data_IF_491651949088
#
_entry.id   IF_491651949088
#
_cell.length_a   1.000
_cell.length_b   1.000
_cell.length_c   1.000
_cell.angle_alpha   90.00
_cell.angle_beta   90.00
_cell.angle_gamma   90.00
#
_symmetry.space_group_name_H-M   'P 1'
#
loop_
_entity.id
_entity.type
_entity.pdbx_description
1 polymer ?
#
# COMPACT_ATOMS: atom_id res chain seq x y z
N UNK A 1 7.74 -9.84 2.68
CA UNK A 1 6.90 -10.28 2.17
C UNK A 1 6.61 -9.56 0.75
N UNK A 2 5.29 -9.83 0.09
CA UNK A 2 5.34 -8.57 -0.96
C UNK A 2 4.20 -8.58 -1.04
N UNK A 3 3.83 -7.30 -1.13
CA UNK A 3 2.21 -6.25 -0.99
C UNK A 3 2.04 -5.83 -2.26
N UNK A 4 0.90 -5.24 -2.71
CA UNK A 4 0.83 -4.71 -4.20
C UNK A 4 -0.54 -3.75 -3.29
N UNK A 5 -0.32 -2.86 -4.07
CA UNK A 5 -2.01 -1.66 -4.28
C UNK A 5 -2.92 -2.84 -4.91
N UNK A 6 -4.06 -2.30 -3.73
CA UNK A 6 -5.09 -2.54 -4.03
C UNK A 6 -6.08 -2.05 -5.47
N UNK A 7 -6.08 -2.80 -6.82
CA UNK A 7 -6.38 -2.09 -7.78
C UNK A 7 -8.07 -1.00 -7.52
N UNK A 8 -8.87 -1.23 -6.24
CA UNK A 8 -10.05 -0.44 -6.12
C UNK A 8 -9.54 0.32 -5.02
N UNK A 9 -8.36 0.56 -5.10
CA UNK A 9 -7.51 2.04 -3.68
C UNK A 9 -8.47 3.36 -3.89
N UNK A 10 -8.70 3.68 -5.55
CA UNK A 10 -9.15 4.78 -5.83
C UNK A 10 -10.80 4.42 -6.38
N UNK A 11 -11.56 3.60 -6.06
CA UNK A 11 -12.63 2.99 -6.74
C UNK A 11 -13.78 3.99 -5.28
N UNK A 12 -14.54 4.78 -6.10
CA UNK A 12 -15.68 5.43 -5.33
C UNK A 12 -17.41 4.41 -5.19
N UNK A 13 -16.98 3.65 -5.56
CA UNK A 13 -18.12 2.76 -5.16
C UNK A 13 -17.59 1.34 -3.88
N UNK A 14 -16.26 1.48 -3.75
CA UNK A 14 -16.22 0.94 -2.12
C UNK A 14 -16.74 1.67 -0.97
N UNK A 15 -17.62 1.07 -0.08
CA UNK A 15 -18.26 1.97 0.94
C UNK A 15 -17.17 2.56 2.03
N UNK A 16 -15.93 2.21 2.22
CA UNK A 16 -15.00 2.87 2.67
C UNK A 16 -14.25 3.99 1.89
N UNK A 17 -14.37 4.29 0.41
CA UNK A 17 -14.14 5.33 0.35
C UNK A 17 -15.24 6.92 -0.38
N UNK A 18 -16.09 6.48 0.03
CA UNK A 18 -17.12 7.40 0.13
C UNK A 18 -16.60 8.67 0.60
N UNK A 19 -16.10 8.58 1.91
CA UNK A 19 -15.27 10.04 2.41
C UNK A 19 -14.66 10.93 1.77
N UNK A 20 -14.35 10.03 0.72
CA UNK A 20 -13.78 10.81 -0.11
C UNK A 20 -14.25 11.73 -1.34
N UNK A 21 -15.66 11.51 -1.92
CA UNK A 21 -17.02 12.25 -2.16
C UNK A 21 -17.62 12.96 -1.82
N UNK A 22 -17.09 14.56 -1.59
CA UNK A 22 -17.73 15.56 -0.89
C UNK A 22 -18.86 15.57 -1.98
N UNK A 23 -19.84 15.79 -0.93
CA UNK A 23 -21.58 15.89 -1.23
C UNK A 23 -22.09 14.88 -2.42
N UNK A 24 -20.94 13.80 -2.09
CA UNK A 24 -21.51 12.52 -3.06
C UNK A 24 -21.15 13.25 -4.62
N UNK A 25 -20.41 13.81 -4.83
CA UNK A 25 -19.84 14.33 -6.06
C UNK A 25 -18.66 13.07 -6.30
N UNK A 26 -18.81 11.93 -6.62
CA UNK A 26 -17.55 11.10 -6.68
C UNK A 26 -16.99 11.62 -8.11
N UNK A 27 -15.45 11.36 -7.43
CA UNK A 27 -14.20 11.67 -8.57
C UNK A 27 -14.34 10.16 -9.50
N UNK A 28 -13.94 10.14 -11.25
CA UNK A 28 -14.06 8.63 -11.96
C UNK A 28 -13.34 7.88 -11.15
N UNK A 29 -13.71 6.48 -11.36
CA UNK A 29 -12.91 5.53 -10.94
C UNK A 29 -11.40 5.47 -11.18
N UNK A 30 -10.73 5.33 -10.40
CA UNK A 30 -8.98 4.92 -10.67
C UNK A 30 -8.72 6.63 -10.24
N UNK A 31 -9.03 7.69 -9.56
CA UNK A 31 -8.69 9.08 -9.79
C UNK A 31 -9.24 9.52 -8.31
N UNK A 32 -8.44 10.55 -7.55
CA UNK A 32 -8.56 10.86 -6.31
C UNK A 32 -8.52 12.05 -6.61
N UNK A 33 -9.47 12.47 -6.11
CA UNK A 33 -9.93 14.68 -5.72
C UNK A 33 -8.69 14.47 -4.74
N UNK A 34 -7.77 15.85 -5.32
CA UNK A 34 -6.65 16.11 -3.90
C UNK A 34 -7.14 17.94 -4.12
N UNK A 35 -7.92 18.13 -4.78
CA UNK A 35 -7.83 20.00 -4.52
C UNK A 35 -7.66 20.24 -3.09
N UNK A 36 -8.43 19.95 -2.11
CA UNK A 36 -8.00 20.46 -0.77
C UNK A 36 -7.00 20.54 -0.39
N UNK A 37 -5.80 19.18 -0.51
CA UNK A 37 -4.69 19.35 -0.50
C UNK A 37 -3.78 20.37 -1.21
N UNK A 38 -4.24 20.81 -2.44
CA UNK A 38 -3.14 21.62 -3.24
C UNK A 38 -4.10 23.25 -3.36
N UNK A 39 -4.51 23.94 -2.46
CA UNK A 39 -4.69 24.57 -2.43
C UNK A 39 -5.92 25.18 -3.11
N UNK A 40 -6.83 23.98 -2.94
CA UNK A 40 -8.25 24.44 -3.99
C UNK A 40 -8.29 23.93 -5.76
N UNK A 41 -6.66 24.04 -6.27
CA UNK A 41 -6.28 23.32 -7.40
C UNK A 41 -6.63 22.17 -7.90
N UNK A 42 -7.30 22.69 -8.94
CA UNK A 42 -7.97 21.38 -9.54
C UNK A 42 -7.32 20.12 -9.89
N UNK A 43 -6.39 19.70 -9.23
CA UNK A 43 -5.55 18.26 -9.19
C UNK A 43 -6.52 17.10 -8.43
N UNK A 44 -6.06 15.92 -9.30
CA UNK A 44 -6.22 14.63 -9.28
C UNK A 44 -5.51 13.45 -9.16
N UNK A 45 -5.32 12.97 -8.08
CA UNK A 45 -4.18 11.82 -8.55
C UNK A 45 -4.52 10.47 -9.07
N UNK A 46 -3.98 9.62 -9.50
CA UNK A 46 -4.27 8.28 -10.36
C UNK A 46 -2.57 7.49 -10.49
N UNK A 47 -3.49 5.97 -10.54
CA UNK A 47 -1.88 5.45 -10.94
C UNK A 47 -1.55 5.52 -12.53
N UNK A 48 -0.60 5.82 -12.60
CA UNK A 48 0.67 5.75 -14.35
C UNK A 48 -0.62 5.38 -15.42
N UNK A 49 -0.27 6.37 -16.13
CA UNK A 49 -0.82 5.77 -17.43
C UNK A 49 -2.96 5.54 -17.43
N UNK A 50 -3.30 6.24 -16.03
CA UNK A 50 -4.40 5.58 -15.57
C UNK A 50 -5.17 3.93 -15.45
N UNK A 51 -3.99 3.38 -14.68
CA UNK A 51 -3.89 2.21 -14.37
C UNK A 51 -5.06 2.03 -13.67
N UNK A 52 -6.03 0.65 -13.97
CA UNK A 52 -7.16 0.13 -12.77
C UNK A 52 -8.01 1.10 -12.65
N UNK A 53 -8.02 2.07 -13.66
CA UNK A 53 -9.35 3.48 -13.92
C UNK A 53 -10.32 2.88 -15.18
N UNK A 54 -10.94 3.67 -14.99
CA UNK A 54 -12.42 3.37 -15.83
C UNK A 54 -11.89 3.73 -17.47
N UNK A 55 -12.37 3.33 -18.05
CA UNK A 55 -11.74 2.91 -19.80
C UNK A 55 -12.00 4.30 -20.47
N UNK A 56 -13.21 5.06 -19.81
CA UNK A 56 -13.54 6.62 -20.78
C UNK A 56 -12.22 7.37 -20.10
N UNK A 57 -11.18 7.79 -19.28
CA UNK A 57 -10.32 7.93 -18.72
C UNK A 57 -9.04 7.49 -19.32
N UNK A 58 -8.80 6.44 -20.21
CA UNK A 58 -7.97 5.69 -20.85
C UNK A 58 -8.21 6.43 -22.16
N UNK A 59 -9.22 6.31 -22.54
CA UNK A 59 -9.94 6.39 -23.91
C UNK A 59 -9.78 7.92 -24.44
N UNK A 60 -9.83 8.80 -23.45
CA UNK A 60 -9.69 10.48 -23.87
C UNK A 60 -8.72 10.69 -24.30
N UNK A 61 -7.36 10.49 -23.68
CA UNK A 61 -5.72 11.05 -24.43
C UNK A 61 -5.52 9.76 -25.16
N UNK A 62 -4.66 10.27 -26.01
CA UNK A 62 -4.11 9.70 -26.89
C UNK A 62 -2.10 9.74 -26.35
N UNK A 63 -1.34 8.29 -26.61
CA UNK A 63 -0.23 8.12 -25.86
C UNK A 63 -0.32 7.22 -24.59
N UNK A 64 -1.29 6.60 -24.51
CA UNK A 64 -1.39 6.35 -22.86
C UNK A 64 -0.86 4.58 -22.32
N UNK A 65 0.02 4.44 -21.95
CA UNK A 65 0.06 2.72 -21.77
C UNK A 65 -0.06 2.21 -20.78
N UNK A 66 -1.78 1.78 -20.37
CA UNK A 66 -1.60 1.53 -19.02
C UNK A 66 -1.14 -0.18 -18.41
N UNK A 67 -1.05 -0.88 -19.63
CA UNK A 67 -0.18 -2.32 -19.38
C UNK A 67 1.26 -2.38 -19.36
N UNK A 68 1.90 -1.14 -19.61
CA UNK A 68 3.87 -0.99 -19.70
C UNK A 68 4.82 -0.76 -17.81
N UNK A 69 3.73 -0.87 -16.69
CA UNK A 69 4.10 -0.80 -15.34
C UNK A 69 3.28 -1.43 -14.60
N UNK A 70 2.60 -2.21 -14.98
CA UNK A 70 1.93 -3.36 -14.34
C UNK A 70 2.59 -3.92 -12.71
N UNK A 71 4.08 -3.71 -12.63
CA UNK A 71 4.14 -3.66 -11.03
C UNK A 71 5.00 -2.75 -10.29
N UNK A 72 4.56 -1.70 -10.92
CA UNK A 72 5.58 -0.25 -10.75
C UNK A 72 4.76 0.37 -8.62
N UNK A 73 3.84 -0.64 -8.42
CA UNK A 73 3.34 -0.53 -7.03
C UNK A 73 3.32 -1.57 -5.98
N UNK A 74 4.75 -2.07 -5.86
CA UNK A 74 4.59 -3.65 -5.17
C UNK A 74 6.08 -3.10 -4.13
N UNK A 75 5.63 -3.87 -2.80
CA UNK A 75 6.37 -3.50 -1.95
C UNK A 75 7.13 -5.11 -0.91
N UNK A 76 8.00 -5.10 -1.02
CA UNK A 76 8.58 -6.09 -0.33
C UNK A 76 9.00 -5.47 1.33
N UNK A 77 8.00 -6.05 2.26
CA UNK A 77 8.34 -5.26 3.50
C UNK A 77 8.97 -6.62 4.27
N UNK A 78 9.67 -6.37 5.22
CA UNK A 78 10.56 -7.69 5.90
C UNK A 78 9.15 -7.45 7.45
N UNK A 79 8.70 -8.86 7.37
CA UNK A 79 7.89 -9.64 8.31
C UNK A 79 7.74 -8.93 9.48
N UNK A 80 8.85 -9.47 10.44
CA UNK A 80 8.88 -9.19 11.69
C UNK A 80 9.25 -7.94 12.14
N UNK A 81 10.01 -6.95 11.29
CA UNK A 81 10.38 -5.68 11.62
C UNK A 81 9.28 -4.24 10.73
N UNK A 82 8.82 -4.85 10.04
CA UNK A 82 7.87 -3.37 8.74
C UNK A 82 8.76 -2.62 8.00
N UNK A 83 10.25 -3.31 8.06
CA UNK A 83 11.25 -2.58 7.23
C UNK A 83 10.78 -2.95 5.47
N UNK A 84 10.93 -1.64 4.79
CA UNK A 84 10.62 -1.85 3.62
C UNK A 84 11.91 -1.97 2.89
N UNK A 85 12.22 -3.65 2.38
CA UNK A 85 13.35 -4.01 1.91
C UNK A 85 13.13 -3.71 0.41
N UNK A 86 12.55 -3.64 -0.42
CA UNK A 86 12.49 -2.96 -1.56
C UNK A 86 11.20 -2.54 -1.72
N UNK A 87 10.88 -1.56 -2.88
CA UNK A 87 9.79 -1.17 -3.83
C UNK A 87 9.51 -0.03 -4.78
N UNK A 88 8.49 -0.34 -5.42
CA UNK A 88 8.52 0.55 -6.78
C UNK A 88 6.83 0.86 -6.17
N UNK A 89 6.70 2.28 -6.31
CA UNK A 89 5.51 2.93 -6.04
C UNK A 89 5.32 4.12 -7.68
N UNK A 90 4.32 4.10 -8.23
CA UNK A 90 4.02 5.34 -9.11
C UNK A 90 3.14 5.77 -8.67
N UNK A 91 2.43 7.28 -8.61
CA UNK A 91 1.19 7.88 -9.04
C UNK A 91 1.39 8.99 -9.79
N UNK A 92 0.81 9.26 -10.69
CA UNK A 92 0.24 10.38 -11.60
C UNK A 92 -0.31 11.52 -11.22
N UNK A 93 0.01 12.55 -11.48
CA UNK A 93 -0.59 13.76 -11.21
C UNK A 93 -1.74 14.35 -12.64
N UNK A 94 -3.08 14.59 -12.08
CA UNK A 94 -3.79 15.20 -13.30
C UNK A 94 -4.53 16.14 -12.99
N UNK A 95 -4.62 17.16 -14.10
CA UNK A 95 -5.96 18.36 -13.86
C UNK A 95 -6.94 18.35 -14.89
N UNK A 96 -8.10 18.71 -14.05
CA UNK A 96 -9.17 18.90 -14.68
C UNK A 96 -9.09 19.79 -14.89
N UNK A 97 -9.84 19.87 -16.85
CA UNK A 97 -9.70 20.92 -17.98
C UNK A 97 -11.10 21.34 -17.63
N UNK A 98 -11.19 22.41 -17.51
CA UNK A 98 -12.00 23.53 -17.23
C UNK A 98 -12.49 24.71 -18.21
N UNK A 99 -13.53 24.91 -18.74
CA UNK A 99 -13.78 26.23 -19.87
C UNK A 99 -13.10 27.43 -19.55
N UNK A 100 -11.97 27.45 -20.34
CA UNK A 100 -11.67 28.89 -19.69
C UNK A 100 -11.19 29.31 -21.11
N UNK A 101 -11.31 30.41 -21.82
CA UNK A 101 -11.08 31.11 -22.85
C UNK A 101 -9.92 32.00 -22.94
N UNK A 102 -9.27 32.02 -22.00
CA UNK A 102 -7.56 32.61 -21.96
C UNK A 102 -6.63 31.82 -21.99
N UNK A 103 -6.87 30.71 -22.33
CA UNK A 103 -5.71 29.32 -22.32
C UNK A 103 -5.89 28.60 -23.75
N UNK A 104 -5.31 29.36 -24.23
CA UNK A 104 -4.96 29.18 -25.94
C UNK A 104 -4.38 27.53 -26.16
N UNK A 105 -3.82 27.23 -25.04
CA UNK A 105 -3.28 25.81 -25.15
C UNK A 105 -4.23 24.74 -24.36
N UNK A 106 -5.28 24.72 -24.55
CA UNK A 106 -6.71 23.67 -23.77
C UNK A 106 -7.80 23.62 -24.83
N UNK A 107 -7.93 24.74 -25.82
CA UNK A 107 -8.67 24.79 -26.71
C UNK A 107 -8.62 23.45 -27.74
N UNK A 108 -7.82 22.54 -27.73
CA UNK A 108 -7.96 21.10 -28.37
C UNK A 108 -8.54 20.06 -27.46
N UNK A 109 -8.40 20.58 -26.12
CA UNK A 109 -9.09 19.45 -25.11
C UNK A 109 -10.68 19.72 -25.02
N UNK A 110 -11.26 18.13 -24.37
CA UNK A 110 -12.73 18.62 -24.20
C UNK A 110 -12.56 19.08 -22.78
N UNK A 111 -13.77 19.53 -22.37
CA UNK A 111 -13.87 20.44 -21.29
C UNK A 111 -14.67 19.09 -20.49
N UNK A 112 -14.15 18.87 -19.10
CA UNK A 112 -13.89 17.60 -18.35
C UNK A 112 -13.01 17.18 -18.49
N UNK A 113 -12.44 17.00 -19.38
CA UNK A 113 -11.22 16.02 -19.33
C UNK A 113 -10.18 15.90 -18.18
N UNK A 114 -9.71 15.14 -17.77
CA UNK A 114 -8.94 14.80 -16.40
C UNK A 114 -7.18 14.70 -17.58
N UNK A 115 -6.44 15.62 -17.66
CA UNK A 115 -5.11 15.87 -18.23
C UNK A 115 -4.23 15.31 -17.30
N UNK A 116 -3.27 14.19 -17.91
CA UNK A 116 -2.26 13.74 -17.42
C UNK A 116 -0.96 14.71 -17.34
N UNK A 117 -0.37 15.28 -16.13
CA UNK A 117 0.97 16.70 -16.04
C UNK A 117 2.02 15.37 -16.47
N UNK A 118 2.21 14.88 -15.32
CA UNK A 118 2.99 14.46 -14.64
C UNK A 118 2.75 12.86 -14.12
N UNK A 119 4.03 11.83 -14.36
CA UNK A 119 3.74 10.43 -13.46
C UNK A 119 5.35 10.69 -12.87
N UNK A 120 5.34 10.06 -11.31
CA UNK A 120 5.98 9.91 -10.54
C UNK A 120 6.49 8.71 -10.30
N UNK A 121 7.65 8.19 -10.03
CA UNK A 121 8.11 6.84 -9.54
C UNK A 121 8.99 7.14 -8.43
N UNK A 122 8.69 6.13 -7.55
CA UNK A 122 9.81 5.85 -5.94
C UNK A 122 10.01 4.69 -6.69
N UNK A 123 11.22 4.31 -6.78
CA UNK A 123 11.70 3.10 -6.21
C UNK A 123 13.03 2.78 -4.95
N UNK A 124 12.65 2.00 -4.71
CA UNK A 124 13.94 1.37 -3.73
C UNK A 124 14.62 -0.49 -4.17
N UNK A 125 15.53 -0.30 -4.67
CA UNK A 125 15.87 -1.64 -5.33
C UNK A 125 16.12 -2.18 -4.06
N UNK A 126 16.65 -1.71 -3.04
CA UNK A 126 17.65 -2.64 -1.44
C UNK A 126 17.67 -1.75 -0.56
N UNK A 127 17.59 -1.71 0.50
CA UNK A 127 18.48 -0.95 1.60
C UNK A 127 19.90 -0.59 1.33
N UNK A 128 20.66 -0.02 2.14
CA UNK A 128 22.19 -0.24 2.74
C UNK A 128 22.60 -2.06 3.30
N UNK A 129 23.50 -2.27 2.68
CA UNK A 129 24.19 -3.74 2.99
C UNK A 129 24.43 -4.29 4.63
N UNK A 130 24.97 -2.91 5.10
CA UNK A 130 24.99 -2.99 6.65
C UNK A 130 23.26 -3.26 7.22
N UNK A 131 22.20 -2.65 7.02
CA UNK A 131 21.09 -2.66 7.66
C UNK A 131 20.59 -4.03 7.04
N UNK A 132 20.44 -4.71 5.67
CA UNK A 132 20.25 -5.85 5.66
C UNK A 132 21.02 -7.08 6.55
N UNK A 133 22.37 -6.65 6.75
CA UNK A 133 23.13 -8.19 7.28
C UNK A 133 22.45 -7.78 9.31
N UNK A 134 22.10 -6.52 9.24
CA UNK A 134 21.82 -6.29 10.86
C UNK A 134 20.41 -6.63 10.76
N UNK A 135 19.09 -6.74 9.76
CA UNK A 135 17.85 -6.85 9.44
C UNK A 135 18.32 -8.70 10.12
N UNK A 136 18.69 -9.67 9.28
CA UNK A 136 18.97 -10.70 8.93
C UNK A 136 19.58 -11.22 10.73
N UNK A 137 20.43 -10.93 11.36
CA UNK A 137 21.13 -10.91 12.17
C UNK A 137 19.88 -11.11 13.81
N UNK A 138 19.08 -9.50 13.81
CA UNK A 138 18.52 -9.63 14.77
C UNK A 138 17.34 -10.76 14.17
N UNK A 139 16.68 -11.30 13.16
CA UNK A 139 15.89 -11.40 12.39
C UNK A 139 15.96 -13.38 13.09
N UNK A 140 17.20 -14.01 13.11
CA UNK A 140 17.91 -15.03 13.56
C UNK A 140 17.63 -14.92 15.11
N UNK A 141 18.11 -13.88 15.64
CA UNK A 141 18.28 -14.08 17.45
C UNK A 141 17.13 -13.95 18.24
N UNK A 142 16.05 -13.29 17.19
CA UNK A 142 14.73 -13.12 17.94
C UNK A 142 14.04 -14.49 17.93
N UNK A 143 13.69 -15.13 16.75
CA UNK A 143 13.74 -16.42 16.60
C UNK A 143 14.29 -17.61 17.30
N UNK A 144 15.88 -17.55 17.29
CA UNK A 144 15.80 -18.22 17.92
C UNK A 144 15.95 -17.88 19.56
N UNK A 145 15.76 -17.23 20.58
CA UNK A 145 15.31 -16.59 21.81
C UNK A 145 13.73 -17.31 21.38
N UNK A 146 12.86 -16.53 20.84
CA UNK A 146 11.59 -17.26 21.25
C UNK A 146 11.47 -18.52 21.08
N UNK A 147 12.34 -19.28 20.34
CA UNK A 147 11.87 -20.87 20.43
C UNK A 147 12.60 -21.42 21.40
N UNK A 148 13.58 -20.67 21.97
CA UNK A 148 14.33 -21.46 23.33
C UNK A 148 13.19 -20.90 24.10
N UNK A 149 13.06 -19.70 24.48
CA UNK A 149 12.15 -19.49 25.78
C UNK A 149 10.86 -20.16 25.20
N UNK A 150 10.56 -20.45 24.48
CA UNK A 150 9.06 -21.17 24.43
C UNK A 150 9.18 -22.59 24.66
N UNK A 151 9.75 -23.89 24.29
CA UNK A 151 10.39 -25.03 24.78
C UNK A 151 10.92 -25.23 26.24
N UNK A 152 11.71 -24.31 26.79
CA UNK A 152 11.90 -24.19 28.11
C UNK A 152 11.00 -24.25 29.11
N UNK A 153 9.82 -23.50 28.86
CA UNK A 153 8.91 -22.90 29.95
C UNK A 153 7.85 -23.95 29.48
N UNK A 154 7.52 -24.81 28.60
CA UNK A 154 6.22 -25.81 28.09
C UNK A 154 7.40 -26.99 28.90
N UNK A 155 8.45 -27.48 29.11
CA UNK A 155 8.83 -28.20 29.70
C UNK A 155 9.07 -28.33 30.99
N UNK A 156 9.06 -27.05 31.63
CA UNK A 156 9.27 -26.57 33.06
C UNK A 156 7.56 -26.86 33.41
N UNK A 157 6.74 -25.96 32.64
CA UNK A 157 5.27 -26.76 33.30
C UNK A 157 4.92 -28.00 32.92
N UNK A 158 5.56 -28.91 32.04
CA UNK A 158 4.97 -30.32 32.15
C UNK A 158 5.61 -30.98 33.83
N UNK A 159 7.13 -30.86 33.74
CA UNK A 159 7.67 -31.16 34.78
C UNK A 159 6.77 -30.73 36.16
N UNK A 160 6.36 -29.40 36.29
CA UNK A 160 5.86 -29.28 37.38
C UNK A 160 4.25 -29.57 37.61
N UNK A 161 3.62 -30.08 36.31
CA UNK A 161 2.46 -30.58 36.51
C UNK A 161 2.12 -32.21 36.49
N UNK A 162 3.89 -32.78 36.15
CA UNK A 162 3.83 -34.24 36.94
C UNK A 162 4.23 -34.19 38.30
N UNK A 163 5.19 -33.50 38.63
CA UNK A 163 5.29 -33.29 40.39
C UNK A 163 4.13 -32.92 41.24
N UNK A 164 2.85 -32.18 40.55
CA UNK A 164 2.10 -31.90 41.38
C UNK A 164 0.34 -33.14 41.47
N UNK A 165 0.73 -33.83 40.50
CA UNK A 165 -0.03 -35.14 40.44
C UNK A 165 0.85 -35.92 40.92
N UNK A 166 1.87 -36.05 40.96
CA UNK A 166 3.01 -37.14 42.30
C UNK A 166 2.23 -37.01 43.44
N UNK A 167 2.47 -35.64 43.91
CA UNK A 167 1.86 -34.87 45.26
C UNK A 167 0.65 -35.02 45.63
N UNK A 168 -0.66 -35.00 44.86
CA UNK A 168 -1.69 -34.88 44.98
C UNK A 168 -1.91 -36.35 45.16
N UNK A 169 -1.77 -37.56 44.17
CA UNK A 169 -1.48 -39.26 44.21
C UNK A 169 -1.21 -39.79 45.35
N UNK A 170 -0.27 -39.00 46.02
CA UNK A 170 0.22 -39.35 47.52
C UNK A 170 -0.47 -38.74 48.43
N UNK A 171 -1.14 -37.65 48.80
CA UNK A 171 -2.05 -37.17 49.32
C UNK A 171 -2.96 -38.28 49.59
N UNK A 172 -3.53 -38.57 48.47
CA UNK A 172 -5.08 -39.29 48.66
C UNK A 172 -4.69 -40.59 48.84
N UNK A 173 -3.59 -41.49 49.01
CA UNK A 173 -3.41 -42.49 49.80
C UNK A 173 -3.04 -42.99 51.06
N UNK A 174 -3.22 -41.88 51.63
CA UNK A 174 -3.26 -41.36 53.23
C UNK A 174 -4.40 -41.54 53.63
#
# INVERSE_FOLDING_TARGET
>A
MKYNLDPRLMDPYNENNICFCPENNCSPNGTQNVAPCAFGSPIFVSLPHFASSDKTLQDSISGLAPGVNRNINAFHIHKTFGVLLSGRTGIQINALVSSTKDVSALNGLKVGTYLPIAWLEMDLTSPPQDMIQLLKRLSITISSVEFFLKYITILIAFICLVKLIQVIYMSAKL
#
